data_IF_364086414901
#
_entry.id   IF_364086414901
#
_cell.length_a   1.000
_cell.length_b   1.000
_cell.length_c   1.000
_cell.angle_alpha   90.00
_cell.angle_beta   90.00
_cell.angle_gamma   90.00
#
_symmetry.space_group_name_H-M   'P 1'
#
loop_
_entity.id
_entity.type
_entity.pdbx_description
1 polymer ?
#
# COMPACT_ATOMS: atom_id res chain seq x y z
N UNK A 1 -11.38 -14.68 3.61
CA UNK A 1 -11.53 -13.16 3.39
C UNK A 1 -10.24 -12.21 3.85
N UNK A 2 -10.58 -11.30 2.75
CA UNK A 2 -9.10 -10.63 2.81
C UNK A 2 -8.74 -9.49 4.00
N UNK A 3 -8.30 -8.99 4.39
CA UNK A 3 -7.85 -8.22 5.67
C UNK A 3 -6.81 -7.11 5.41
N UNK A 4 -7.01 -5.98 5.66
CA UNK A 4 -6.22 -4.39 5.27
C UNK A 4 -6.14 -4.26 6.45
N UNK A 5 -5.06 -4.05 6.95
CA UNK A 5 -4.01 -3.75 8.26
C UNK A 5 -3.18 -2.72 7.73
N UNK A 6 -2.97 -1.43 8.85
CA UNK A 6 -1.99 -0.57 8.98
C UNK A 6 -0.93 -1.26 9.73
N UNK A 7 -0.19 -0.53 9.42
CA UNK A 7 1.63 -1.11 9.93
C UNK A 7 1.44 -0.56 11.58
N UNK A 8 0.76 0.27 11.89
CA UNK A 8 0.61 0.51 13.20
C UNK A 8 0.00 -0.06 13.88
N UNK A 9 -0.85 -1.09 14.02
CA UNK A 9 -2.02 -2.14 14.25
C UNK A 9 -1.18 -3.73 13.81
N UNK A 10 -0.33 -3.69 13.45
CA UNK A 10 0.73 -4.76 12.95
C UNK A 10 0.93 -5.59 14.53
N UNK A 11 1.09 -6.29 15.40
CA UNK A 11 1.88 -6.69 16.60
C UNK A 11 3.21 -6.55 16.26
N UNK A 12 4.20 -6.12 17.29
CA UNK A 12 5.44 -5.20 17.05
C UNK A 12 6.46 -6.83 16.78
N UNK A 13 6.06 -8.05 17.55
CA UNK A 13 6.79 -9.18 17.11
C UNK A 13 6.81 -9.62 15.99
N UNK A 14 5.41 -9.38 14.99
CA UNK A 14 5.52 -9.90 13.60
C UNK A 14 5.92 -9.07 12.27
N UNK A 15 6.15 -7.49 13.12
CA UNK A 15 6.38 -6.23 12.37
C UNK A 15 7.73 -7.30 11.09
N UNK A 16 8.90 -7.62 11.94
CA UNK A 16 9.77 -7.42 11.06
C UNK A 16 10.06 -8.68 9.74
N UNK A 17 9.06 -9.79 10.13
CA UNK A 17 8.67 -11.19 9.72
C UNK A 17 8.08 -10.85 8.31
N UNK A 18 6.85 -9.55 8.87
CA UNK A 18 6.07 -9.08 7.69
C UNK A 18 6.63 -8.24 6.76
N UNK A 19 7.80 -7.75 7.53
CA UNK A 19 8.84 -6.29 6.15
C UNK A 19 9.49 -7.57 5.20
N UNK A 20 9.99 -8.77 5.83
CA UNK A 20 10.57 -9.82 4.98
C UNK A 20 10.18 -10.37 4.31
N UNK A 21 8.77 -10.52 4.61
CA UNK A 21 7.65 -11.31 3.48
C UNK A 21 7.49 -10.28 1.77
N UNK A 22 7.80 -9.46 2.16
CA UNK A 22 7.23 -7.97 1.04
C UNK A 22 8.06 -8.97 -0.24
N UNK A 23 9.52 -9.56 -0.31
CA UNK A 23 10.06 -9.36 -1.30
C UNK A 23 9.95 -10.93 -2.19
N UNK A 24 8.62 -11.83 -1.59
CA UNK A 24 7.71 -12.44 -2.09
C UNK A 24 6.86 -12.53 -3.13
N UNK A 25 5.92 -11.17 -2.29
CA UNK A 25 5.50 -10.60 -3.70
C UNK A 25 6.00 -9.18 -4.37
N UNK A 26 7.42 -9.16 -4.17
CA UNK A 26 8.09 -8.69 -5.50
C UNK A 26 8.39 -7.25 -5.34
N UNK A 27 8.00 -6.97 -3.87
CA UNK A 27 8.33 -5.11 -3.06
C UNK A 27 9.81 -5.27 -2.53
N UNK A 28 10.60 -4.16 -3.32
CA UNK A 28 12.34 -3.83 -2.56
C UNK A 28 12.69 -2.70 -2.24
N UNK A 29 12.63 -2.38 -1.24
CA UNK A 29 13.29 -0.97 -0.82
C UNK A 29 14.08 -0.39 -1.72
N UNK A 30 13.55 0.96 -2.03
CA UNK A 30 14.93 1.54 -3.46
C UNK A 30 15.83 1.76 -2.97
N UNK A 31 16.05 2.23 -1.30
CA UNK A 31 17.27 2.82 -0.79
C UNK A 31 17.66 1.82 0.61
N UNK A 32 18.36 2.04 1.51
CA UNK A 32 18.57 1.06 2.15
C UNK A 32 18.38 -0.54 2.22
N UNK A 33 17.48 -1.03 3.52
CA UNK A 33 16.77 -2.49 3.55
C UNK A 33 16.04 -2.62 4.21
N UNK A 34 15.33 -3.80 4.39
CA UNK A 34 14.22 -3.92 5.42
C UNK A 34 14.07 -3.27 6.81
N UNK A 35 15.19 -3.21 7.77
CA UNK A 35 15.62 -2.21 8.81
C UNK A 35 15.28 -0.54 9.09
N UNK A 36 16.00 -0.45 7.51
CA UNK A 36 15.68 1.36 7.11
C UNK A 36 13.78 1.17 7.11
N UNK A 37 13.32 0.12 6.41
CA UNK A 37 11.65 1.12 5.95
C UNK A 37 11.17 1.10 7.39
N UNK A 38 11.53 -0.33 8.10
CA UNK A 38 11.07 -0.46 9.86
C UNK A 38 11.20 0.63 10.51
N UNK A 39 12.06 1.55 10.64
CA UNK A 39 12.58 2.69 11.01
C UNK A 39 11.44 3.84 10.63
N UNK A 40 11.02 4.11 9.04
CA UNK A 40 10.33 5.00 8.85
C UNK A 40 9.12 4.54 8.69
N UNK A 41 8.03 3.24 9.26
CA UNK A 41 7.11 2.82 9.50
C UNK A 41 6.85 3.09 10.99
N UNK A 42 7.65 2.61 11.53
CA UNK A 42 7.82 2.83 12.96
C UNK A 42 7.51 4.30 13.95
N UNK A 43 7.53 5.47 12.96
CA UNK A 43 7.34 6.94 13.15
C UNK A 43 6.39 7.16 12.67
N UNK A 44 5.61 6.46 12.09
CA UNK A 44 4.49 7.07 11.02
C UNK A 44 3.24 7.44 12.06
N UNK A 45 2.77 7.91 12.10
CA UNK A 45 1.35 8.56 12.62
C UNK A 45 -0.08 8.52 11.95
N UNK A 46 -0.73 7.87 12.75
CA UNK A 46 -1.68 7.64 12.05
C UNK A 46 -3.07 8.79 11.64
N UNK A 47 -3.19 8.88 10.74
CA UNK A 47 -4.08 10.25 9.93
C UNK A 47 -2.79 11.08 9.40
N UNK A 48 -1.54 11.04 9.43
CA UNK A 48 -0.60 11.74 8.84
C UNK A 48 -0.13 11.16 7.99
N UNK A 49 0.92 11.81 6.96
CA UNK A 49 1.90 11.03 5.83
C UNK A 49 3.04 10.35 6.64
N UNK A 50 3.49 9.60 6.43
CA UNK A 50 3.08 8.52 5.31
C UNK A 50 2.35 7.05 6.26
N UNK A 51 1.62 6.70 5.17
CA UNK A 51 0.63 5.63 5.50
C UNK A 51 0.91 4.18 5.29
N UNK A 52 1.30 3.21 5.76
CA UNK A 52 1.42 1.79 5.11
C UNK A 52 0.09 0.44 5.42
N UNK A 53 -0.21 0.58 4.44
CA UNK A 53 -1.13 -1.01 4.47
C UNK A 53 -0.65 -2.14 3.79
N UNK A 54 -1.17 -3.04 4.63
CA UNK A 54 -0.68 -4.50 4.39
C UNK A 54 -2.27 -5.53 3.93
N UNK A 55 -1.96 -6.31 2.28
CA UNK A 55 -3.11 -7.34 2.51
C UNK A 55 -2.96 -8.28 3.38
N UNK A 56 -3.83 -9.20 3.97
CA UNK A 56 -3.84 -10.54 3.96
C UNK A 56 -4.65 -11.56 3.29
N UNK A 57 -4.39 -12.63 3.17
CA UNK A 57 -5.54 -13.70 3.39
C UNK A 57 -4.95 -14.57 3.96
N UNK A 58 -6.18 -15.54 4.68
CA UNK A 58 -5.22 -16.52 5.93
C UNK A 58 -4.12 -16.04 6.40
N UNK A 59 -4.02 -15.31 6.82
CA UNK A 59 -2.82 -14.59 7.67
C UNK A 59 -1.26 -15.09 6.44
N UNK A 60 -1.91 -15.01 5.32
CA UNK A 60 -0.56 -14.84 4.18
C UNK A 60 -0.59 -13.23 3.50
N UNK A 61 0.82 -12.71 3.43
CA UNK A 61 0.61 -11.42 2.91
C UNK A 61 0.40 -11.45 1.36
N UNK A 62 -0.67 -11.03 0.70
CA UNK A 62 -0.79 -11.19 -0.40
C UNK A 62 -0.57 -10.05 -1.26
N UNK A 63 -0.65 -8.23 -0.06
CA UNK A 63 -0.68 -7.28 -0.81
C UNK A 63 -0.37 -6.33 -0.37
N UNK A 64 0.15 -4.62 -0.44
CA UNK A 64 0.43 -3.54 0.34
C UNK A 64 -0.15 -2.25 -0.43
N UNK A 65 -0.42 -1.41 -0.35
CA UNK A 65 -0.75 -0.21 -0.18
C UNK A 65 0.44 1.35 0.15
N UNK A 66 1.59 1.21 0.09
CA UNK A 66 1.77 2.45 0.84
C UNK A 66 2.13 3.85 0.58
N UNK A 67 1.35 4.71 1.37
CA UNK A 67 0.98 5.81 0.86
C UNK A 67 1.94 7.18 2.01
N UNK A 68 2.79 7.49 0.85
CA UNK A 68 4.77 8.50 0.91
C UNK A 68 4.04 9.63 1.32
N UNK A 69 3.44 10.51 0.30
CA UNK A 69 3.43 12.30 0.19
C UNK A 69 4.57 12.90 0.30
N UNK A 70 5.43 12.18 0.68
CA UNK A 70 6.63 13.50 0.31
C UNK A 70 7.72 12.20 0.05
N UNK A 71 8.38 12.30 -1.32
CA UNK A 71 8.94 11.78 -1.77
C UNK A 71 10.65 12.36 -1.41
N UNK A 72 10.88 13.41 -0.91
CA UNK A 72 12.06 14.09 -0.89
C UNK A 72 12.28 13.26 1.15
N UNK A 73 11.53 13.53 1.75
CA UNK A 73 11.94 13.07 2.99
C UNK A 73 12.05 11.34 3.32
N UNK A 74 11.64 10.51 2.59
CA UNK A 74 10.93 8.86 2.75
C UNK A 74 12.14 8.27 1.89
N UNK A 75 12.80 8.22 1.40
CA UNK A 75 13.65 8.04 0.08
C UNK A 75 14.01 6.56 0.01
N UNK A 76 13.29 5.67 1.25
CA UNK A 76 13.28 4.08 0.83
C UNK A 76 12.10 4.03 0.30
N UNK A 77 11.13 4.98 -0.18
CA UNK A 77 9.80 5.36 -0.93
C UNK A 77 10.07 6.17 -1.75
N UNK A 78 10.47 5.96 -3.36
CA UNK A 78 10.53 7.12 -4.11
C UNK A 78 9.73 7.67 -4.46
N UNK A 79 8.52 7.01 -4.39
CA UNK A 79 7.08 7.56 -4.85
C UNK A 79 6.17 8.00 -4.01
N UNK A 80 5.27 8.71 -4.34
CA UNK A 80 4.16 9.32 -3.62
C UNK A 80 3.14 8.20 -3.35
N UNK A 81 3.06 7.31 -3.92
CA UNK A 81 2.47 5.83 -3.29
C UNK A 81 2.93 4.69 -3.84
N UNK A 82 2.86 3.57 -3.65
CA UNK A 82 2.96 2.41 -4.17
C UNK A 82 2.50 1.21 -3.59
N UNK A 83 1.93 0.30 -4.64
CA UNK A 83 0.93 -0.62 -4.27
C UNK A 83 1.52 -1.87 -5.80
N UNK A 84 0.82 -3.28 -4.94
CA UNK A 84 0.59 -4.18 -5.97
C UNK A 84 -0.78 -4.47 -6.12
N UNK A 85 -1.89 -2.91 -6.35
CA UNK A 85 -3.33 -3.83 -6.35
C UNK A 85 -3.71 -4.39 -8.04
N UNK A 86 -2.65 -4.05 -8.98
CA UNK A 86 -3.10 -4.93 -9.98
C UNK A 86 -3.34 -6.18 -9.78
N UNK A 87 -2.68 -6.73 -8.81
CA UNK A 87 -2.76 -8.18 -8.63
C UNK A 87 -3.48 -8.50 -7.66
N UNK A 88 -4.54 -7.80 -7.16
CA UNK A 88 -5.23 -7.99 -6.33
C UNK A 88 -6.71 -8.16 -6.23
N UNK A 89 -7.75 -8.63 -5.81
CA UNK A 89 -9.50 -8.92 -6.31
C UNK A 89 -9.67 -7.52 -6.10
N UNK A 90 -10.69 -7.42 -7.15
CA UNK A 90 -11.57 -5.99 -7.25
C UNK A 90 -11.97 -5.29 -5.77
N UNK A 91 -12.85 -6.14 -4.82
CA UNK A 91 -13.15 -5.80 -3.64
C UNK A 91 -11.90 -5.55 -2.52
N UNK A 92 -10.78 -5.89 -2.92
CA UNK A 92 -9.47 -5.24 -2.41
C UNK A 92 -9.31 -4.20 -2.62
N UNK A 93 -9.23 -3.82 -4.37
CA UNK A 93 -8.84 -2.63 -4.26
C UNK A 93 -9.41 -1.43 -4.27
N UNK A 94 -10.69 -1.70 -4.31
CA UNK A 94 -12.11 -0.87 -4.17
C UNK A 94 -11.53 0.20 -2.60
N UNK A 95 -10.95 -1.13 -1.49
CA UNK A 95 -10.87 -0.69 0.23
C UNK A 95 -9.62 0.25 -0.30
N UNK A 96 -8.51 -0.21 -0.82
CA UNK A 96 -7.04 0.52 -1.15
C UNK A 96 -7.19 1.96 -1.64
N UNK A 97 -8.05 1.55 -2.34
CA UNK A 97 -8.65 3.47 -3.27
C UNK A 97 -9.71 4.38 -2.99
N UNK A 98 -10.32 4.08 -1.99
CA UNK A 98 -10.82 5.07 -0.65
C UNK A 98 -9.67 5.57 0.48
N UNK A 99 -8.78 4.42 0.77
CA UNK A 99 -8.34 5.02 1.39
C UNK A 99 -6.88 6.09 0.88
N UNK A 100 -6.79 5.52 -0.44
CA UNK A 100 -5.49 6.35 -1.25
C UNK A 100 -6.58 7.88 -1.64
N UNK A 101 -7.66 7.92 -1.86
CA UNK A 101 -8.12 9.39 -2.88
C UNK A 101 -8.16 9.90 -1.33
N UNK A 102 -8.49 9.47 -0.29
CA UNK A 102 -8.94 10.46 1.52
C UNK A 102 -7.36 10.56 1.56
N UNK A 103 -6.61 9.92 1.45
CA UNK A 103 -4.73 10.22 1.72
C UNK A 103 -4.76 11.79 0.80
N UNK A 104 -4.65 11.71 -0.27
CA UNK A 104 -4.47 12.65 -1.36
C UNK A 104 -5.29 13.79 -0.81
N UNK A 105 -6.39 13.75 -1.10
CA UNK A 105 -7.81 15.11 -0.26
C UNK A 105 -6.65 15.16 0.60
N UNK A 106 -6.42 15.04 1.89
CA UNK A 106 -6.28 15.47 3.09
C UNK A 106 -5.30 15.94 2.85
N UNK A 107 -3.93 15.91 1.75
CA UNK A 107 -2.95 16.35 1.50
C UNK A 107 -3.17 17.86 0.89
N UNK A 108 -4.16 17.93 0.08
CA UNK A 108 -4.60 18.94 -0.90
C UNK A 108 -4.26 18.54 -2.09
N UNK A 109 -4.17 17.22 -2.53
CA UNK A 109 -3.41 16.56 -3.37
C UNK A 109 -3.82 16.17 -4.43
N UNK A 110 -5.61 17.62 -5.06
CA UNK A 110 -6.49 17.02 -5.42
C UNK A 110 -6.32 16.45 -7.28
N UNK A 111 -5.42 16.12 -7.94
CA UNK A 111 -5.22 16.27 -9.26
C UNK A 111 -4.77 14.37 -9.42
N UNK A 112 -3.87 14.28 -8.30
CA UNK A 112 -3.67 13.09 -7.78
C UNK A 112 -4.48 11.98 -7.47
N UNK A 113 -5.48 12.11 -5.91
CA UNK A 113 -7.15 11.68 -5.55
C UNK A 113 -7.94 11.71 -7.15
N UNK A 114 -8.03 12.48 -8.06
CA UNK A 114 -9.08 12.37 -9.18
C UNK A 114 -8.17 11.54 -10.46
N UNK A 115 -7.24 11.59 -10.30
CA UNK A 115 -6.16 10.29 -11.14
C UNK A 115 -6.62 8.70 -10.32
N UNK A 116 -6.22 8.70 -9.00
CA UNK A 116 -6.86 7.41 -8.07
C UNK A 116 -8.36 7.06 -8.32
N UNK A 117 -9.48 8.12 -8.66
CA UNK A 117 -10.66 7.52 -9.35
C UNK A 117 -10.70 6.86 -10.46
N UNK A 118 -9.86 7.40 -11.96
CA UNK A 118 -10.14 7.06 -13.03
C UNK A 118 -9.42 5.66 -13.28
N UNK A 119 -8.32 5.62 -12.16
CA UNK A 119 -7.92 3.89 -11.95
C UNK A 119 -8.65 3.06 -12.04
N UNK A 120 -9.54 3.46 -10.46
CA UNK A 120 -10.30 3.07 -10.31
C UNK A 120 -11.50 2.33 -10.75
N UNK A 121 -12.54 3.48 -12.18
CA UNK A 121 -12.64 3.02 -12.95
C UNK A 121 -12.25 1.89 -14.41
N UNK A 122 -10.92 2.48 -14.39
CA UNK A 122 -10.27 1.46 -15.28
C UNK A 122 -10.06 -0.50 -14.69
N UNK A 123 -9.69 -0.08 -13.68
CA UNK A 123 -10.29 -1.43 -13.05
C UNK A 123 -11.35 -2.24 -12.76
N UNK A 124 -12.17 -1.34 -12.74
CA UNK A 124 -13.90 -2.01 -12.46
C UNK A 124 -13.92 -2.57 -14.03
N UNK A 125 -13.59 -1.79 -15.65
CA UNK A 125 -13.80 -2.28 -16.41
C UNK A 125 -12.32 -3.30 -16.70
N UNK A 126 -11.58 -3.54 -15.89
CA UNK A 126 -10.80 -5.00 -16.41
C UNK A 126 -9.39 -3.96 -17.06
N UNK A 127 -9.18 -2.97 -16.80
CA UNK A 127 -8.15 -2.65 -17.44
C UNK A 127 -6.78 -2.50 -16.41
N UNK A 128 -5.56 -2.80 -16.82
CA UNK A 128 -4.40 -2.65 -15.77
C UNK A 128 -4.32 -3.49 -14.45
N UNK A 129 -5.37 -4.78 -14.76
CA UNK A 129 -5.48 -5.37 -13.37
C UNK A 129 -5.43 -7.06 -13.51
N UNK A 130 -5.05 -7.96 -13.14
CA UNK A 130 -5.02 -9.53 -13.68
C UNK A 130 -6.10 -9.59 -13.56
N UNK A 131 -6.40 -11.04 -14.36
CA UNK A 131 -8.25 -11.60 -14.14
C UNK A 131 -8.37 -12.14 -12.54
N UNK A 132 -9.59 -11.77 -12.33
CA UNK A 132 -9.94 -11.74 -11.16
C UNK A 132 -9.27 -13.46 -10.88
N UNK A 133 -9.47 -14.62 -11.35
CA UNK A 133 -9.74 -15.75 -10.67
C UNK A 133 -7.83 -15.84 -11.01
N UNK A 134 -7.12 -15.11 -11.49
CA UNK A 134 -5.68 -14.67 -11.15
C UNK A 134 -4.93 -13.97 -10.16
N UNK A 135 -5.96 -13.19 -9.53
CA UNK A 135 -5.42 -12.68 -8.66
C UNK A 135 -4.76 -13.22 -7.08
N UNK A 136 -3.91 -12.47 -6.24
CA UNK A 136 -3.67 -13.15 -5.09
C UNK A 136 -4.51 -12.87 -4.02
#
# INVERSE_FOLDING_TARGET
>A
MEQIINYRDIPTDKRIDILNALERIGFFPAYGGVRTMQQIMEKSVPGSGPQFYFVFRENELIGYNFLIGDTKKYKAFPWLAISNMDEQKLTVCEELMKIQIAFFEELGMQKIADHCVRIMEDYRKGIGKRKESDCR
#
